data_IF_145687196682
#
_entry.id   IF_145687196682
#
_cell.length_a   1.000
_cell.length_b   1.000
_cell.length_c   1.000
_cell.angle_alpha   90.00
_cell.angle_beta   90.00
_cell.angle_gamma   90.00
#
_symmetry.space_group_name_H-M   'P 1'
#
loop_
_entity.id
_entity.type
_entity.pdbx_description
1 polymer ?
#
# COMPACT_ATOMS: atom_id res chain seq x y z
N UNK A 1 7.55 23.21 33.40
CA UNK A 1 6.43 23.08 32.43
C UNK A 1 5.05 24.12 32.74
N UNK A 2 4.29 25.03 32.54
CA UNK A 2 3.69 25.91 33.16
C UNK A 2 2.31 24.85 32.86
N UNK A 3 1.69 24.57 33.64
CA UNK A 3 0.08 24.13 33.45
C UNK A 3 -0.11 25.15 32.73
N UNK A 4 -1.10 23.95 31.31
CA UNK A 4 -2.24 24.69 30.30
C UNK A 4 -3.36 25.10 31.24
N UNK A 5 -3.84 26.66 31.09
CA UNK A 5 -5.11 27.10 31.68
C UNK A 5 -6.14 25.75 31.50
N UNK A 6 -6.94 25.12 31.52
CA UNK A 6 -8.37 24.71 31.92
C UNK A 6 -9.20 25.12 30.68
N UNK A 7 -9.23 26.55 31.01
CA UNK A 7 -10.70 27.64 30.57
C UNK A 7 -10.16 28.00 29.11
N UNK A 8 -8.72 28.22 28.89
CA UNK A 8 -8.18 29.33 28.25
C UNK A 8 -7.60 28.46 27.01
N UNK A 9 -7.15 26.91 27.80
CA UNK A 9 -6.48 26.01 26.99
C UNK A 9 -4.99 26.40 26.41
N UNK A 10 -4.40 26.00 24.64
CA UNK A 10 -3.56 26.61 24.52
C UNK A 10 -3.65 27.68 23.53
N UNK A 11 -2.83 28.52 23.45
CA UNK A 11 -2.85 29.55 22.58
C UNK A 11 -2.31 29.26 20.80
N UNK A 12 -2.50 29.90 19.90
CA UNK A 12 -2.12 29.34 18.34
C UNK A 12 -1.05 29.43 18.34
N UNK A 13 0.28 30.28 19.21
CA UNK A 13 1.65 30.70 18.91
C UNK A 13 2.32 29.14 19.60
N UNK A 14 1.55 28.64 20.71
CA UNK A 14 2.26 27.61 21.39
C UNK A 14 1.61 26.03 20.42
N UNK A 15 0.67 25.97 20.11
CA UNK A 15 0.47 25.08 18.97
C UNK A 15 1.23 25.03 17.68
N UNK A 16 1.23 26.23 17.39
CA UNK A 16 2.27 26.16 16.19
C UNK A 16 4.28 25.63 16.72
N UNK A 17 4.72 26.05 18.11
CA UNK A 17 5.44 25.62 18.50
C UNK A 17 5.52 23.84 18.53
N UNK A 18 4.54 23.77 19.18
CA UNK A 18 4.40 21.97 19.13
C UNK A 18 4.31 21.13 18.26
N UNK A 19 3.89 22.21 17.18
CA UNK A 19 3.76 21.18 15.95
C UNK A 19 5.47 21.22 15.01
N UNK A 20 6.06 22.60 14.95
CA UNK A 20 7.22 22.53 14.77
C UNK A 20 8.21 21.39 15.57
N UNK A 21 8.10 21.30 17.13
CA UNK A 21 8.44 20.23 17.87
C UNK A 21 8.48 19.07 17.55
N UNK A 22 7.61 18.88 16.74
CA UNK A 22 6.88 17.10 16.14
C UNK A 22 5.69 16.90 16.97
N UNK A 23 5.31 17.02 18.08
CA UNK A 23 4.70 16.94 19.08
C UNK A 23 2.85 17.12 19.14
N UNK A 24 2.33 16.20 17.60
CA UNK A 24 1.29 16.39 16.78
C UNK A 24 0.67 14.97 16.79
N UNK A 25 -0.27 14.53 17.07
CA UNK A 25 -0.96 13.16 16.88
C UNK A 25 -1.46 13.17 15.29
N UNK A 26 0.22 13.03 15.11
CA UNK A 26 0.05 12.12 13.43
C UNK A 26 0.28 10.78 13.12
N UNK A 27 -1.18 9.94 13.28
CA UNK A 27 -0.84 8.36 12.84
C UNK A 27 0.08 8.69 11.68
N UNK A 28 1.40 7.90 11.87
CA UNK A 28 2.38 7.53 10.59
C UNK A 28 1.74 6.62 9.75
N UNK A 29 0.56 5.92 10.05
CA UNK A 29 -0.04 4.23 9.45
C UNK A 29 -0.51 4.69 8.81
N UNK A 30 -1.29 5.95 8.15
CA UNK A 30 -2.09 5.97 7.60
C UNK A 30 -1.40 6.58 6.26
N UNK A 31 -0.50 6.93 5.60
CA UNK A 31 -0.21 7.38 4.86
C UNK A 31 -0.10 6.46 3.21
N UNK A 32 -1.47 7.21 3.12
CA UNK A 32 -2.31 6.19 1.36
C UNK A 32 -0.71 6.81 0.51
N UNK A 33 -0.51 5.79 -0.25
CA UNK A 33 0.58 5.73 -0.98
C UNK A 33 0.33 6.68 -2.06
N UNK A 34 1.38 8.14 -2.17
CA UNK A 34 1.60 9.08 -3.54
C UNK A 34 1.02 8.90 -4.57
N UNK A 35 0.24 9.10 -5.64
CA UNK A 35 -0.01 9.23 -7.18
C UNK A 35 1.23 8.80 -7.64
N UNK A 36 2.43 9.66 -7.34
CA UNK A 36 3.74 9.10 -7.92
C UNK A 36 4.23 7.84 -7.82
N UNK A 37 4.19 6.89 -6.43
CA UNK A 37 4.28 5.73 -6.20
C UNK A 37 3.71 4.87 -7.00
N UNK A 38 2.34 5.27 -7.07
CA UNK A 38 1.59 4.46 -7.58
C UNK A 38 1.69 4.05 -8.93
N UNK A 39 2.14 5.00 -9.63
CA UNK A 39 2.29 5.35 -11.25
C UNK A 39 3.51 4.29 -11.42
N UNK A 40 4.76 4.55 -10.59
CA UNK A 40 5.67 3.83 -10.28
C UNK A 40 6.10 3.02 -10.56
N UNK A 41 5.23 1.85 -8.92
CA UNK A 41 5.09 0.55 -9.13
C UNK A 41 4.55 0.03 -10.08
N UNK A 42 2.86 0.72 -10.95
CA UNK A 42 2.20 0.25 -11.97
C UNK A 42 3.33 0.22 -13.03
N UNK A 43 4.46 1.17 -13.19
CA UNK A 43 5.03 1.16 -14.69
C UNK A 43 6.62 0.23 -14.46
N UNK A 44 6.97 0.27 -13.04
CA UNK A 44 8.05 -0.68 -12.85
C UNK A 44 7.96 -2.17 -12.26
N UNK A 45 7.11 -2.87 -13.10
CA UNK A 45 6.74 -4.33 -13.09
C UNK A 45 7.71 -4.80 -13.31
N UNK A 46 8.16 -6.31 -13.18
CA UNK A 46 8.54 -7.06 -13.70
C UNK A 46 8.51 -7.59 -15.29
N UNK A 47 7.09 -7.69 -14.95
CA UNK A 47 6.46 -7.60 -16.58
C UNK A 47 6.91 -6.63 -17.14
N UNK A 48 6.71 -5.44 -17.30
CA UNK A 48 7.09 -4.29 -18.32
C UNK A 48 8.62 -4.04 -18.55
N UNK A 49 9.42 -4.45 -17.84
CA UNK A 49 11.01 -4.52 -17.76
C UNK A 49 11.19 -5.72 -19.08
N UNK A 50 10.32 -6.92 -18.49
CA UNK A 50 10.51 -8.16 -19.58
C UNK A 50 10.03 -7.61 -21.29
N UNK A 51 9.10 -6.96 -21.13
CA UNK A 51 8.73 -6.48 -22.22
C UNK A 51 9.49 -5.42 -22.67
N UNK A 52 10.25 -4.51 -21.97
CA UNK A 52 11.23 -3.52 -22.74
C UNK A 52 11.86 -4.49 -23.10
N UNK A 53 12.89 -5.45 -22.07
CA UNK A 53 13.62 -6.37 -23.41
C UNK A 53 13.58 -7.12 -24.48
N UNK A 54 12.41 -7.47 -24.14
CA UNK A 54 11.79 -8.26 -25.44
C UNK A 54 11.63 -7.20 -26.97
N UNK A 55 11.17 -5.69 -26.47
CA UNK A 55 10.92 -4.98 -27.87
C UNK A 55 12.35 -4.38 -28.13
N UNK A 56 13.01 -4.18 -27.36
CA UNK A 56 14.76 -4.32 -27.94
C UNK A 56 14.86 -5.84 -28.63
N UNK A 57 14.98 -6.61 -28.11
CA UNK A 57 15.55 -7.57 -29.16
C UNK A 57 14.56 -7.67 -30.18
N UNK A 58 13.64 -7.08 -30.42
CA UNK A 58 12.38 -7.16 -31.90
C UNK A 58 13.37 -6.22 -32.83
N UNK A 59 13.57 -4.58 -32.43
CA UNK A 59 13.68 -4.00 -32.46
C UNK A 59 15.62 -4.15 -33.27
N UNK A 60 16.42 -5.07 -32.52
CA UNK A 60 17.08 -5.44 -33.47
C UNK A 60 17.36 -6.24 -34.24
N UNK A 61 15.83 -7.06 -34.44
CA UNK A 61 15.52 -7.75 -36.23
C UNK A 61 15.17 -7.24 -37.35
N UNK A 62 15.32 -5.63 -37.00
CA UNK A 62 14.20 -5.07 -38.00
C UNK A 62 12.78 -5.06 -38.43
N UNK A 63 12.20 -6.05 -36.93
CA UNK A 63 11.35 -6.51 -37.61
C UNK A 63 10.20 -5.66 -36.96
N UNK A 64 10.07 -4.16 -37.19
CA UNK A 64 8.92 -3.08 -36.22
C UNK A 64 7.52 -3.48 -36.82
N UNK A 65 6.65 -4.90 -37.68
CA UNK A 65 5.50 -4.85 -37.36
C UNK A 65 5.78 -5.68 -36.71
N UNK A 66 6.07 -6.36 -35.74
CA UNK A 66 5.97 -7.33 -34.59
C UNK A 66 6.26 -6.26 -33.12
N UNK A 67 5.74 -5.15 -32.81
CA UNK A 67 6.44 -3.99 -31.92
C UNK A 67 5.17 -3.99 -31.61
N UNK A 68 4.15 -4.61 -32.50
CA UNK A 68 2.27 -4.10 -32.23
C UNK A 68 2.05 -4.79 -30.51
N UNK A 69 2.59 -5.71 -29.93
CA UNK A 69 2.70 -5.88 -28.43
C UNK A 69 2.64 -4.29 -27.53
N UNK A 70 3.45 -4.24 -27.59
CA UNK A 70 3.66 -2.71 -26.79
C UNK A 70 2.25 -1.97 -26.94
N UNK A 71 1.33 -1.52 -28.10
CA UNK A 71 0.42 -1.01 -27.20
C UNK A 71 -0.50 -2.03 -26.75
N UNK A 72 -0.54 -3.30 -26.64
CA UNK A 72 -1.08 -4.22 -25.73
C UNK A 72 -0.68 -3.79 -24.55
N UNK A 73 1.00 -3.50 -23.86
CA UNK A 73 1.41 -3.60 -22.85
C UNK A 73 1.17 -2.22 -22.22
N UNK A 74 1.16 -1.22 -23.56
CA UNK A 74 0.77 0.51 -22.73
C UNK A 74 -0.86 0.26 -22.49
N UNK A 75 -1.69 -0.09 -23.24
CA UNK A 75 -2.92 -0.37 -22.94
C UNK A 75 -3.36 -0.83 -21.30
N UNK A 76 -2.27 -2.05 -21.09
CA UNK A 76 -2.56 -2.89 -19.56
C UNK A 76 -2.61 -2.34 -18.75
N UNK A 77 -0.97 -1.53 -18.96
CA UNK A 77 -0.18 -0.37 -17.99
C UNK A 77 -1.30 0.95 -17.57
N UNK A 78 -1.98 1.26 -18.62
CA UNK A 78 -3.09 2.37 -18.62
C UNK A 78 -3.97 2.21 -17.39
N UNK A 79 -4.51 0.98 -18.02
CA UNK A 79 -5.29 0.15 -16.97
C UNK A 79 -5.57 0.55 -15.85
N UNK A 80 -4.16 -0.14 -15.27
CA UNK A 80 -3.83 -0.38 -14.23
C UNK A 80 -3.60 0.77 -13.29
N UNK A 81 -3.15 1.33 -14.03
CA UNK A 81 -2.77 3.08 -13.58
C UNK A 81 -4.27 3.75 -13.07
N UNK A 82 -4.94 3.43 -14.01
CA UNK A 82 -6.89 3.96 -13.80
C UNK A 82 -7.41 3.34 -13.03
N UNK A 83 -7.14 2.08 -12.52
CA UNK A 83 -7.86 1.04 -11.31
C UNK A 83 -7.24 1.37 -10.47
N UNK A 84 -6.02 1.54 -10.07
CA UNK A 84 -5.34 2.08 -8.80
C UNK A 84 -5.12 3.76 -8.43
N UNK A 85 -5.32 4.37 -9.27
CA UNK A 85 -5.87 5.65 -8.72
C UNK A 85 -7.97 5.51 -8.55
N UNK A 86 -8.72 4.86 -9.49
CA UNK A 86 -9.85 5.18 -8.80
C UNK A 86 -9.67 4.66 -7.25
N UNK A 87 -9.15 3.14 -7.22
CA UNK A 87 -9.24 2.74 -5.91
C UNK A 87 -8.46 3.49 -4.92
N UNK A 88 -7.79 4.19 -4.87
CA UNK A 88 -7.17 5.33 -4.31
C UNK A 88 -8.15 6.41 -3.65
N UNK A 89 -8.63 7.33 -4.62
CA UNK A 89 -9.78 8.00 -4.53
C UNK A 89 -11.13 7.68 -4.11
N UNK A 90 -11.33 6.10 -3.77
CA UNK A 90 -12.50 5.74 -2.68
C UNK A 90 -12.45 5.71 -1.30
N UNK A 91 -10.73 4.95 -1.63
CA UNK A 91 -10.36 4.86 -0.11
C UNK A 91 -10.25 5.98 0.63
N UNK A 92 -9.40 7.03 -0.26
CA UNK A 92 -9.49 8.65 0.56
C UNK A 92 -10.59 8.95 0.66
N UNK A 93 -12.03 9.13 -0.22
CA UNK A 93 -13.25 9.58 0.15
C UNK A 93 -13.69 8.94 1.38
N UNK A 94 -13.66 7.21 1.61
CA UNK A 94 -14.21 6.90 2.91
C UNK A 94 -13.20 7.53 4.07
N UNK A 95 -11.77 7.57 4.31
CA UNK A 95 -11.47 8.25 5.12
C UNK A 95 -11.82 9.58 5.63
N UNK A 96 -12.16 10.44 4.67
CA UNK A 96 -12.68 11.45 5.02
C UNK A 96 -13.83 11.49 5.24
N UNK A 97 -14.90 11.04 5.18
CA UNK A 97 -16.17 9.96 5.84
C UNK A 97 -16.43 9.58 7.01
N UNK A 98 -14.88 8.91 7.53
CA UNK A 98 -14.95 8.06 8.74
C UNK A 98 -14.24 9.25 9.14
N UNK A 99 -13.55 9.90 9.17
CA UNK A 99 -12.44 10.47 10.13
C UNK A 99 -13.65 11.80 11.00
N UNK A 100 -12.98 10.83 12.32
CA UNK A 100 -13.64 11.12 13.65
C UNK A 100 -12.76 12.72 14.04
N UNK A 101 -13.58 13.59 14.58
CA UNK A 101 -12.86 15.01 14.74
C UNK A 101 -12.97 14.97 16.66
N UNK A 102 -12.51 15.36 17.25
CA UNK A 102 -12.21 15.83 18.57
C UNK A 102 -12.40 17.47 18.60
N UNK A 103 -12.51 17.80 20.04
CA UNK A 103 -13.37 18.92 20.48
C UNK A 103 -12.09 19.68 21.10
N UNK A 104 -10.98 20.33 21.00
CA UNK A 104 -10.27 20.93 22.28
C UNK A 104 -10.58 22.45 22.00
N UNK A 105 -10.30 23.13 23.67
CA UNK A 105 -10.13 24.01 23.47
C UNK A 105 -8.67 24.95 23.82
N UNK A 106 -9.00 26.10 22.61
CA UNK A 106 -7.48 26.79 22.46
C UNK A 106 -8.07 28.45 22.27
N UNK A 107 -7.57 29.05 22.57
CA UNK A 107 -7.36 30.43 22.88
C UNK A 107 -8.84 31.17 23.23
N UNK A 108 -8.98 30.20 24.93
CA UNK A 108 -10.80 30.04 25.40
C UNK A 108 -11.93 29.62 24.89
N UNK A 109 -11.70 29.31 23.36
CA UNK A 109 -12.87 28.64 22.71
C UNK A 109 -12.78 26.91 22.36
N UNK A 110 -13.91 26.69 22.34
CA UNK A 110 -13.74 25.25 21.53
C UNK A 110 -14.03 25.16 20.36
N UNK A 111 -12.63 24.54 19.54
CA UNK A 111 -12.68 24.56 18.34
C UNK A 111 -12.28 22.70 17.68
N UNK A 112 -13.23 22.64 16.32
CA UNK A 112 -13.60 20.99 16.25
C UNK A 112 -12.34 20.85 15.21
N UNK A 113 -11.48 20.10 15.72
CA UNK A 113 -10.21 19.73 14.75
C UNK A 113 -10.18 17.78 14.53
N UNK A 114 -9.34 17.63 13.51
CA UNK A 114 -9.39 16.66 12.97
C UNK A 114 -8.25 15.83 14.15
N UNK A 115 -8.25 14.57 14.31
CA UNK A 115 -7.52 14.00 15.20
C UNK A 115 -5.64 14.05 14.66
N UNK A 116 -5.53 13.85 13.80
CA UNK A 116 -4.06 14.70 13.82
C UNK A 116 -3.61 15.90 13.72
N UNK A 117 -4.46 17.02 14.38
CA UNK A 117 -4.33 18.53 14.45
C UNK A 117 -4.11 18.54 15.92
N UNK A 118 -4.38 17.66 17.05
CA UNK A 118 -4.13 17.23 18.43
C UNK A 118 -2.69 17.67 18.73
N UNK A 119 -2.04 18.47 19.43
CA UNK A 119 -0.91 18.36 20.16
C UNK A 119 -1.18 18.11 21.58
N UNK A 120 0.07 17.71 21.62
CA UNK A 120 0.61 17.86 23.32
C UNK A 120 0.36 18.90 23.93
N UNK A 121 -0.56 18.85 25.23
CA UNK A 121 -0.86 19.83 26.11
C UNK A 121 -2.04 20.48 25.98
N UNK A 122 -2.49 19.48 24.20
CA UNK A 122 -4.17 20.52 24.33
C UNK A 122 -4.86 20.19 25.49
N UNK A 123 -6.09 20.91 25.49
CA UNK A 123 -7.23 20.25 26.83
C UNK A 123 -8.35 19.72 25.61
N UNK A 124 -8.72 18.60 25.69
CA UNK A 124 -9.96 18.00 24.79
C UNK A 124 -11.50 17.94 25.44
N UNK A 125 -12.28 18.43 25.18
CA UNK A 125 -13.32 18.15 25.74
C UNK A 125 -14.35 16.29 25.24
N UNK A 126 -14.33 15.41 25.69
CA UNK A 126 -14.90 14.62 25.86
C UNK A 126 -16.16 13.92 26.34
N UNK A 127 -17.33 13.85 25.54
CA UNK A 127 -18.74 13.57 25.94
C UNK A 127 -19.30 12.23 25.26
N UNK A 128 -20.25 11.60 25.62
CA UNK A 128 -21.06 10.49 25.30
C UNK A 128 -20.68 10.08 24.26
N UNK A 129 -20.11 8.69 23.48
CA UNK A 129 -19.91 8.60 22.42
C UNK A 129 -19.00 8.76 21.84
N UNK A 130 -17.78 9.56 21.94
CA UNK A 130 -16.60 10.30 21.87
C UNK A 130 -15.64 9.35 22.10
N UNK A 131 -14.64 8.96 20.99
CA UNK A 131 -13.59 8.10 21.23
C UNK A 131 -12.68 9.35 21.81
N UNK A 132 -11.65 8.65 22.50
CA UNK A 132 -10.49 9.31 23.32
C UNK A 132 -9.18 9.23 21.87
N UNK A 133 -9.19 10.63 21.63
CA UNK A 133 -7.90 10.48 20.62
C UNK A 133 -6.53 10.52 20.69
N UNK A 134 -5.83 10.73 21.91
CA UNK A 134 -4.35 10.42 22.19
C UNK A 134 -4.98 10.39 23.96
N UNK A 135 -3.47 9.03 24.65
CA UNK A 135 -3.31 9.98 25.84
C UNK A 135 -3.65 10.95 26.86
N UNK A 136 -4.21 11.14 27.83
CA UNK A 136 -4.71 12.27 28.40
C UNK A 136 -4.65 11.54 29.50
N UNK A 137 -4.85 12.94 30.28
CA UNK A 137 -5.13 13.06 31.99
C UNK A 137 -6.22 13.58 32.08
N UNK A 138 -7.59 13.02 33.02
CA UNK A 138 -8.47 14.02 33.30
C UNK A 138 -8.30 14.92 33.99
N UNK A 139 -8.80 16.60 33.83
CA UNK A 139 -8.62 17.85 34.54
C UNK A 139 -9.84 18.00 35.25
N UNK A 140 -10.60 17.87 34.88
CA UNK A 140 -12.20 18.47 34.97
C UNK A 140 -13.38 17.19 34.78
N UNK A 141 -14.23 17.31 35.19
CA UNK A 141 -15.57 16.71 35.28
C UNK A 141 -15.69 14.70 35.31
N UNK A 142 -15.61 14.37 34.87
CA UNK A 142 -16.07 12.71 35.54
C UNK A 142 -17.33 12.06 34.29
N UNK A 143 -16.55 11.23 33.88
CA UNK A 143 -17.60 10.06 33.16
C UNK A 143 -16.72 8.25 33.63
N UNK A 144 -18.11 7.71 32.51
CA UNK A 144 -17.60 6.38 32.58
C UNK A 144 -16.99 6.23 31.15
N UNK A 145 -15.93 5.10 31.15
CA UNK A 145 -15.00 4.96 30.36
C UNK A 145 -14.72 3.59 29.59
N UNK A 146 -15.52 3.44 28.35
CA UNK A 146 -15.23 1.60 27.72
C UNK A 146 -13.76 1.50 27.47
N UNK A 147 -13.62 0.40 28.15
CA UNK A 147 -12.11 0.02 27.48
C UNK A 147 -11.80 -0.80 27.22
N UNK A 148 -12.79 -1.79 26.59
CA UNK A 148 -12.92 -3.24 26.13
C UNK A 148 -11.92 -3.54 25.33
N UNK A 149 -12.11 -2.50 23.86
CA UNK A 149 -11.13 -2.58 22.80
C UNK A 149 -9.47 -3.32 23.11
N UNK A 150 -9.37 -2.22 24.28
CA UNK A 150 -7.76 -2.00 24.90
C UNK A 150 -7.49 -3.47 25.36
N UNK A 151 -8.26 -3.85 26.55
CA UNK A 151 -8.25 -4.94 27.49
C UNK A 151 -8.92 -6.23 27.71
N UNK A 152 -9.92 -6.16 26.75
CA UNK A 152 -11.19 -7.05 26.40
C UNK A 152 -12.02 -7.23 27.96
N UNK A 153 -11.98 -6.29 28.49
CA UNK A 153 -13.01 -6.36 29.73
C UNK A 153 -14.35 -5.29 29.28
N UNK A 154 -15.13 -5.61 29.65
CA UNK A 154 -16.25 -5.08 29.53
C UNK A 154 -16.74 -4.50 30.64
N UNK A 155 -16.00 -3.97 31.37
CA UNK A 155 -16.54 -3.19 32.99
C UNK A 155 -16.34 -1.81 32.57
N UNK A 156 -17.15 -1.09 33.03
CA UNK A 156 -17.78 0.59 32.56
C UNK A 156 -16.31 0.86 33.71
N UNK A 157 -15.48 2.03 33.46
CA UNK A 157 -14.47 2.08 34.38
C UNK A 157 -14.50 4.15 34.94
N UNK A 158 -15.07 4.20 35.76
CA UNK A 158 -15.37 5.67 36.33
C UNK A 158 -13.69 6.19 36.43
N UNK A 159 -13.78 7.56 35.51
CA UNK A 159 -12.46 8.04 35.15
C UNK A 159 -12.73 9.61 36.28
N UNK A 160 -12.28 10.02 36.88
CA UNK A 160 -11.66 11.48 37.57
C UNK A 160 -11.16 11.83 37.56
N UNK A 161 -11.13 13.34 37.89
CA UNK A 161 -10.35 14.36 37.59
C UNK A 161 -8.85 14.05 38.34
N UNK A 162 -7.74 13.35 37.53
CA UNK A 162 -6.14 12.87 37.76
C UNK A 162 -5.96 11.79 37.31
N UNK A 163 -7.20 11.11 36.88
CA UNK A 163 -7.57 9.49 36.46
C UNK A 163 -6.62 9.73 34.61
N UNK A 164 -5.96 8.88 34.16
CA UNK A 164 -5.41 9.01 33.06
C UNK A 164 -6.72 8.26 31.83
N UNK A 165 -6.61 8.47 30.69
CA UNK A 165 -7.26 7.85 29.53
C UNK A 165 -6.28 7.53 28.90
N UNK A 166 -6.64 6.44 28.14
CA UNK A 166 -5.93 5.90 27.05
C UNK A 166 -7.00 5.91 25.57
N UNK A 167 -5.57 6.30 24.79
CA UNK A 167 -6.21 6.37 23.71
C UNK A 167 -6.53 5.24 22.87
N UNK A 168 -7.86 5.36 21.72
CA UNK A 168 -8.86 4.31 21.27
C UNK A 168 -10.01 3.89 22.08
N UNK A 169 -10.02 3.95 23.82
CA UNK A 169 -11.04 3.91 24.73
C UNK A 169 -12.72 4.92 24.17
N UNK A 170 -13.84 4.65 24.87
CA UNK A 170 -14.82 5.37 24.63
C UNK A 170 -15.12 5.45 25.80
N UNK A 171 -16.10 7.04 25.51
CA UNK A 171 -16.95 7.58 26.73
C UNK A 171 -17.95 6.84 26.41
N UNK A 172 -18.71 6.56 27.63
CA UNK A 172 -20.18 5.93 27.25
C UNK A 172 -21.41 6.79 28.30
N UNK A 173 -20.63 7.70 28.95
CA UNK A 173 -21.67 8.18 29.80
C UNK A 173 -21.01 9.14 30.44
N UNK A 174 -21.32 10.16 30.97
CA UNK A 174 -21.08 11.53 31.57
C UNK A 174 -19.66 13.04 30.37
N UNK A 175 -19.48 13.66 30.86
CA UNK A 175 -18.56 14.92 29.81
C UNK A 175 -16.80 14.62 30.95
N UNK A 176 -16.20 14.99 30.61
CA UNK A 176 -15.09 15.58 30.55
C UNK A 176 -14.08 16.92 30.19
N UNK A 177 -12.88 16.84 30.88
CA UNK A 177 -12.14 17.99 29.61
C UNK A 177 -10.69 17.02 30.28
N UNK A 178 -9.88 16.92 29.51
CA UNK A 178 -8.65 15.97 29.60
C UNK A 178 -7.33 17.18 28.58
N UNK A 179 -6.00 16.75 29.60
CA UNK A 179 -5.32 17.27 28.86
C UNK A 179 -4.63 16.24 27.96
N UNK A 180 -4.27 16.19 26.88
CA UNK A 180 -3.26 15.31 26.09
C UNK A 180 -1.98 15.17 26.84
N UNK A 181 -1.17 14.32 27.13
CA UNK A 181 -0.27 13.52 27.75
C UNK A 181 0.68 13.00 26.31
N UNK A 182 0.20 12.08 25.74
CA UNK A 182 1.09 11.77 24.64
C UNK A 182 0.56 11.67 23.25
N UNK A 183 1.07 11.84 22.40
CA UNK A 183 0.82 11.96 21.11
C UNK A 183 1.41 11.19 19.90
N UNK A 184 0.79 10.81 18.85
CA UNK A 184 1.51 10.11 17.69
C UNK A 184 1.61 8.62 18.21
N UNK A 185 3.04 8.42 17.72
CA UNK A 185 3.90 6.74 18.26
C UNK A 185 4.00 6.65 19.62
N UNK A 186 3.97 7.27 20.73
CA UNK A 186 3.70 7.61 21.70
C UNK A 186 2.38 7.09 22.87
N UNK A 187 1.58 7.28 21.92
CA UNK A 187 -0.13 6.68 22.44
C UNK A 187 0.18 5.13 22.69
N UNK A 188 -0.90 4.44 23.75
CA UNK A 188 -1.45 3.33 23.70
C UNK A 188 -1.08 2.24 22.96
N UNK A 189 -2.49 3.10 21.95
CA UNK A 189 -3.17 2.10 20.99
C UNK A 189 -1.74 2.08 19.92
N UNK A 190 -0.94 3.16 19.38
CA UNK A 190 0.47 2.91 18.43
C UNK A 190 1.47 2.02 19.16
N UNK A 191 2.05 2.04 20.43
CA UNK A 191 2.22 0.77 20.98
C UNK A 191 1.84 -0.65 20.38
N UNK A 192 0.67 -0.54 21.14
CA UNK A 192 -0.28 -2.03 20.71
C UNK A 192 -0.29 -2.63 18.91
N UNK A 193 -0.05 -1.77 18.44
CA UNK A 193 -0.41 -1.55 17.31
C UNK A 193 0.86 -2.00 16.58
N UNK A 194 2.03 -0.81 16.82
CA UNK A 194 3.57 -1.68 16.81
C UNK A 194 3.98 -3.11 17.15
N UNK A 195 3.61 -3.43 18.16
CA UNK A 195 3.80 -5.25 18.91
C UNK A 195 2.89 -5.81 17.98
N UNK A 196 1.93 -5.59 17.60
CA UNK A 196 0.85 -6.15 16.92
C UNK A 196 1.29 -6.24 15.15
N UNK A 197 2.00 -5.62 14.63
CA UNK A 197 2.47 -5.73 13.41
C UNK A 197 3.50 -7.01 13.04
N UNK A 198 3.95 -7.33 14.14
CA UNK A 198 4.85 -8.87 13.94
C UNK A 198 3.87 -9.90 13.52
N UNK A 199 2.37 -9.57 14.10
CA UNK A 199 1.82 -10.80 13.84
C UNK A 199 1.47 -10.79 12.36
N UNK A 200 2.01 -11.98 11.84
CA UNK A 200 1.97 -12.64 10.15
C UNK A 200 0.84 -12.54 9.37
N UNK A 201 1.20 -12.36 8.03
CA UNK A 201 0.32 -11.56 7.05
C UNK A 201 -0.47 -13.10 7.33
N UNK A 202 -1.66 -12.71 7.31
CA UNK A 202 -2.91 -13.72 7.16
C UNK A 202 -3.18 -14.19 6.21
N UNK A 203 -2.64 -15.55 5.60
CA UNK A 203 -2.52 -16.25 4.06
C UNK A 203 -3.96 -16.32 4.13
N UNK A 204 -4.50 -16.00 3.23
CA UNK A 204 -5.87 -15.90 2.58
C UNK A 204 -5.41 -17.31 1.77
N UNK A 205 -6.88 -18.47 2.14
CA UNK A 205 -6.84 -19.69 0.99
C UNK A 205 -7.07 -19.42 0.01
N UNK A 206 -7.79 -18.66 -0.48
CA UNK A 206 -8.22 -18.21 -1.99
C UNK A 206 -7.19 -17.35 -2.47
N UNK A 207 -6.35 -16.88 -1.86
CA UNK A 207 -4.90 -16.23 -2.21
C UNK A 207 -4.26 -16.92 -2.51
N UNK A 208 -3.94 -18.37 -1.71
CA UNK A 208 -2.94 -19.24 -2.07
C UNK A 208 -3.32 -20.75 -3.19
N UNK A 209 -4.55 -20.54 -3.19
CA UNK A 209 -5.12 -21.10 -4.34
C UNK A 209 -4.89 -20.67 -5.72
N UNK A 210 -5.18 -19.27 -5.88
CA UNK A 210 -4.99 -18.39 -6.44
C UNK A 210 -3.07 -18.22 -7.72
N UNK A 211 -2.55 -17.69 -6.71
CA UNK A 211 -1.05 -18.33 -6.67
C UNK A 211 -0.47 -19.90 -7.15
N UNK A 212 -1.22 -20.58 -6.48
CA UNK A 212 -1.22 -22.00 -7.04
C UNK A 212 -1.10 -22.10 -8.19
N UNK A 213 -2.43 -21.76 -9.17
CA UNK A 213 -2.38 -22.06 -10.29
C UNK A 213 -1.88 -21.21 -11.28
N UNK A 214 -1.71 -19.67 -11.18
CA UNK A 214 -0.51 -19.21 -11.60
C UNK A 214 0.79 -19.50 -12.00
N UNK A 215 1.16 -20.60 -10.56
CA UNK A 215 2.71 -21.41 -10.80
C UNK A 215 2.53 -22.03 -11.54
N UNK A 216 1.58 -22.68 -11.54
CA UNK A 216 1.26 -23.80 -12.35
C UNK A 216 1.22 -23.74 -13.50
N UNK A 217 0.50 -23.00 -13.99
CA UNK A 217 0.53 -22.49 -15.39
C UNK A 217 1.60 -22.02 -15.70
N UNK A 218 2.27 -20.90 -15.28
CA UNK A 218 3.70 -20.83 -15.54
C UNK A 218 4.39 -21.65 -15.48
N UNK A 219 4.54 -22.95 -14.80
CA UNK A 219 5.25 -24.17 -14.81
C UNK A 219 5.16 -25.07 -16.55
N UNK A 220 4.03 -24.60 -16.98
CA UNK A 220 3.79 -25.76 -18.15
C UNK A 220 4.44 -24.70 -19.21
N UNK A 221 3.96 -23.38 -19.04
CA UNK A 221 4.63 -22.58 -20.33
C UNK A 221 5.80 -22.35 -20.64
N UNK A 222 6.75 -22.49 -19.55
CA UNK A 222 8.28 -22.42 -19.82
C UNK A 222 8.69 -24.19 -20.50
N UNK A 223 8.16 -25.15 -20.41
CA UNK A 223 8.58 -25.77 -21.71
C UNK A 223 7.79 -25.93 -22.90
N UNK A 224 6.47 -25.37 -22.90
CA UNK A 224 6.17 -25.44 -23.85
C UNK A 224 6.64 -24.42 -24.83
N UNK A 225 7.12 -23.19 -24.57
CA UNK A 225 8.22 -22.06 -24.61
C UNK A 225 9.10 -22.52 -25.40
N UNK A 226 9.97 -23.24 -24.78
CA UNK A 226 11.20 -24.20 -25.10
C UNK A 226 10.76 -24.81 -26.48
N UNK A 227 9.85 -25.98 -26.38
CA UNK A 227 9.40 -26.38 -27.35
C UNK A 227 9.42 -26.42 -28.44
N UNK A 228 8.38 -24.50 -28.56
CA UNK A 228 8.13 -23.89 -29.88
C UNK A 228 9.39 -23.26 -30.37
N UNK A 229 10.13 -23.06 -29.36
CA UNK A 229 11.60 -22.17 -29.99
C UNK A 229 12.90 -23.33 -30.63
N UNK A 230 12.58 -24.55 -29.95
CA UNK A 230 13.41 -25.67 -30.36
C UNK A 230 12.75 -26.05 -31.78
N UNK A 231 11.47 -26.29 -31.81
CA UNK A 231 10.74 -26.21 -33.37
C UNK A 231 11.11 -25.65 -34.19
N UNK A 232 10.65 -24.50 -33.70
CA UNK A 232 11.36 -23.25 -34.70
C UNK A 232 12.81 -23.08 -35.61
N UNK A 233 13.61 -23.63 -34.49
CA UNK A 233 14.95 -23.38 -34.62
C UNK A 233 15.07 -24.89 -35.43
N UNK A 234 14.84 -25.87 -35.30
CA UNK A 234 15.01 -27.07 -36.17
C UNK A 234 14.65 -26.52 -37.93
N UNK A 235 13.19 -26.04 -37.48
CA UNK A 235 12.76 -25.54 -39.01
C UNK A 235 13.67 -24.63 -39.74
N UNK A 236 14.03 -23.65 -39.23
CA UNK A 236 15.34 -22.76 -39.76
C UNK A 236 16.78 -23.33 -40.22
N UNK A 237 17.03 -24.45 -39.16
CA UNK A 237 18.08 -25.29 -39.40
C UNK A 237 17.93 -26.10 -40.61
N UNK A 238 16.92 -26.93 -40.97
CA UNK A 238 16.73 -27.98 -42.09
C UNK A 238 16.36 -26.81 -43.19
N UNK A 239 15.63 -25.97 -43.31
CA UNK A 239 15.73 -24.68 -44.58
C UNK A 239 17.20 -24.25 -45.18
N UNK A 240 17.69 -24.08 -43.86
CA UNK A 240 19.55 -24.17 -44.37
C UNK A 240 20.43 -24.34 -44.78
N UNK A 241 19.68 -26.16 -44.95
CA UNK A 241 20.56 -26.87 -45.96
C UNK A 241 22.37 -27.68 -45.32
N UNK A 242 22.21 -27.27 -43.68
CA UNK A 242 23.62 -26.95 -43.32
C UNK A 242 23.83 -28.55 -43.11
N UNK A 243 24.78 -29.03 -43.52
CA UNK A 243 24.74 -30.90 -42.73
C UNK A 243 26.05 -30.55 -42.35
N UNK A 244 25.48 -31.48 -40.92
CA UNK A 244 26.76 -31.34 -39.76
C UNK A 244 26.91 -30.66 -38.23
N UNK A 245 26.35 -29.86 -38.65
CA UNK A 245 26.51 -29.07 -36.78
C UNK A 245 24.85 -29.64 -36.58
N UNK A 246 25.08 -29.37 -34.86
CA UNK A 246 23.92 -29.41 -34.05
C UNK A 246 22.54 -27.94 -34.42
N UNK A 247 21.61 -28.51 -34.30
CA UNK A 247 20.67 -26.94 -34.66
C UNK A 247 20.96 -25.70 -33.38
N UNK A 248 21.52 -26.19 -32.55
CA UNK A 248 21.90 -25.89 -31.17
C UNK A 248 23.20 -24.46 -31.40
N UNK A 249 24.02 -25.43 -32.32
CA UNK A 249 25.07 -24.86 -32.52
C UNK A 249 25.66 -23.87 -33.86
N UNK A 250 24.64 -24.24 -35.04
CA UNK A 250 24.26 -23.50 -36.10
C UNK A 250 23.32 -21.93 -35.16
N UNK A 251 22.42 -21.96 -34.65
CA UNK A 251 21.83 -21.26 -34.10
C UNK A 251 22.33 -20.05 -33.04
N UNK A 252 23.79 -20.21 -32.63
CA UNK A 252 24.65 -19.72 -31.95
C UNK A 252 25.50 -18.97 -32.75
N UNK A 253 25.85 -19.71 -33.81
CA UNK A 253 27.02 -19.09 -34.67
C UNK A 253 26.44 -18.17 -35.68
N UNK A 254 24.74 -18.09 -35.84
CA UNK A 254 24.18 -17.38 -36.37
C UNK A 254 23.78 -16.26 -35.73
N UNK A 255 23.56 -16.42 -34.65
CA UNK A 255 23.55 -15.43 -33.32
C UNK A 255 24.91 -14.45 -33.32
N UNK A 256 25.76 -15.05 -33.07
CA UNK A 256 27.60 -14.26 -33.24
C UNK A 256 27.67 -13.60 -34.85
N UNK A 257 27.04 -14.14 -35.61
CA UNK A 257 27.31 -13.35 -36.86
C UNK A 257 26.31 -12.58 -37.34
N UNK A 258 25.64 -11.79 -36.56
CA UNK A 258 24.27 -10.95 -36.38
C UNK A 258 23.32 -11.27 -37.22
N UNK A 259 23.31 -12.13 -37.61
CA UNK A 259 21.84 -12.33 -38.14
C UNK A 259 21.19 -13.40 -37.43
N UNK A 260 20.45 -13.05 -36.90
CA UNK A 260 19.43 -13.21 -36.02
C UNK A 260 18.20 -13.93 -36.14
N UNK A 261 17.26 -15.54 -35.94
CA UNK A 261 16.65 -15.61 -36.68
C UNK A 261 15.43 -15.25 -36.43
N UNK A 262 14.77 -14.23 -36.99
CA UNK A 262 13.86 -13.42 -36.48
C UNK A 262 12.23 -14.47 -36.27
N UNK A 263 12.22 -15.53 -36.74
CA UNK A 263 11.03 -16.31 -36.78
C UNK A 263 10.39 -16.98 -35.72
N UNK A 264 11.95 -17.89 -35.21
CA UNK A 264 12.43 -18.53 -34.14
C UNK A 264 12.23 -17.50 -32.57
N UNK A 265 12.86 -16.23 -32.95
CA UNK A 265 12.46 -15.35 -31.95
C UNK A 265 11.27 -14.44 -32.05
N UNK A 266 10.17 -14.67 -32.66
CA UNK A 266 9.04 -14.01 -33.00
C UNK A 266 8.00 -14.87 -32.19
N UNK A 267 8.18 -16.53 -32.02
CA UNK A 267 7.42 -17.68 -31.73
C UNK A 267 7.16 -17.74 -30.30
N UNK A 268 9.14 -17.27 -29.98
CA UNK A 268 9.63 -17.56 -28.15
C UNK A 268 8.90 -16.67 -28.17
N UNK A 269 9.21 -15.21 -28.16
CA UNK A 269 7.96 -13.59 -27.72
C UNK A 269 6.93 -13.83 -27.48
N UNK A 270 6.04 -14.57 -28.56
CA UNK A 270 4.25 -14.95 -28.44
C UNK A 270 4.15 -15.88 -27.11
N UNK A 271 4.97 -16.85 -27.15
CA UNK A 271 4.94 -17.30 -25.70
C UNK A 271 4.96 -16.90 -24.58
N UNK A 272 6.63 -16.30 -24.54
CA UNK A 272 6.78 -15.38 -23.12
C UNK A 272 6.01 -13.96 -22.96
N UNK A 273 4.90 -13.77 -24.02
CA UNK A 273 3.80 -12.74 -24.18
C UNK A 273 2.57 -13.28 -23.68
N UNK A 274 2.35 -14.55 -23.83
CA UNK A 274 0.86 -15.36 -23.47
C UNK A 274 0.95 -15.61 -21.67
N UNK A 275 2.31 -15.65 -21.34
CA UNK A 275 2.82 -16.27 -20.18
C UNK A 275 2.76 -15.10 -18.81
N UNK A 276 2.96 -13.78 -19.85
CA UNK A 276 3.33 -12.59 -19.25
C UNK A 276 1.79 -11.81 -19.24
N UNK A 277 0.90 -12.22 -20.02
CA UNK A 277 -0.45 -11.47 -19.82
C UNK A 277 -1.30 -12.54 -18.54
N UNK A 278 -1.16 -13.41 -18.33
CA UNK A 278 -1.62 -14.35 -17.02
C UNK A 278 -0.99 -13.93 -16.19
N UNK A 279 0.09 -13.05 -16.27
CA UNK A 279 0.68 -12.67 -14.74
C UNK A 279 0.21 -11.22 -14.19
N UNK A 280 -0.19 -10.58 -15.14
CA UNK A 280 -0.71 -9.37 -15.10
C UNK A 280 -2.12 -9.17 -14.82
N UNK A 281 -2.74 -10.06 -14.55
CA UNK A 281 -4.14 -10.22 -13.93
C UNK A 281 -3.74 -9.27 -12.68
N UNK A 282 -4.73 -7.83 -12.15
CA UNK A 282 -4.69 -7.35 -11.14
C UNK A 282 -4.83 -8.47 -9.90
N UNK A 283 -4.11 -8.60 -9.50
CA UNK A 283 -4.11 -9.67 -8.04
C UNK A 283 -4.97 -8.67 -6.92
N UNK A 284 -5.91 -9.28 -6.35
CA UNK A 284 -6.70 -8.61 -5.26
C UNK A 284 -5.69 -7.79 -4.55
N UNK A 285 -4.54 -8.26 -4.24
CA UNK A 285 -3.39 -8.10 -3.39
C UNK A 285 -3.15 -6.37 -3.59
N UNK A 286 -3.10 -5.76 -4.68
CA UNK A 286 -2.96 -4.32 -4.74
C UNK A 286 -3.68 -3.45 -4.33
N UNK A 287 -4.72 -4.02 -4.11
CA UNK A 287 -5.97 -2.76 -3.91
C UNK A 287 -6.59 -2.82 -1.79
N UNK A 288 -5.66 -3.36 -1.13
CA UNK A 288 -5.10 -3.24 0.25
C UNK A 288 -4.09 -2.20 0.69
#
# INVERSE_FOLDING_TARGET
MAATDIERGLSTAEVEERIAAGKINRNMELKTKSVKELIIENLCTLFNLINVILAFLVILTGSFKNLTFLFVVFLNTAIGVIQSMRSKKMVDKLTLLTSKKAIAVRDGAEVELDLDQIVLDDIIRLGRGDQIPADAVVVSGEALVNESLLTGESDLIKKQPGSELMSGSFIDSGLLRARVIHVGADNYVAKINNEAKYVKKVNSEIMNALNAIVRFASIIMIPLGLALFASSVSELWDAAGTPGDSALSWCFSELLAGHVPSSALLSTVGALLGICLLYTSPSPRDTR
#
